data_IF_359142610136
#
_entry.id   IF_359142610136
#
_cell.length_a   1.000
_cell.length_b   1.000
_cell.length_c   1.000
_cell.angle_alpha   90.00
_cell.angle_beta   90.00
_cell.angle_gamma   90.00
#
_symmetry.space_group_name_H-M   'P 1'
#
loop_
_entity.id
_entity.type
_entity.pdbx_description
1 polymer ?
#
# COMPACT_ATOMS: atom_id res chain seq x y z
N UNK A 1 1.77 6.22 -1.71
CA UNK A 1 1.06 4.58 -1.84
C UNK A 1 0.46 3.94 -0.70
N UNK A 2 -1.04 3.97 -1.57
CA UNK A 2 -1.74 3.36 -0.44
C UNK A 2 -2.28 1.79 -0.61
N UNK A 3 -3.06 1.69 0.19
CA UNK A 3 -3.36 -0.36 -0.04
C UNK A 3 -4.42 -0.43 1.22
N UNK A 4 -4.83 -1.83 1.61
CA UNK A 4 -5.62 -1.69 2.48
C UNK A 4 -5.30 -3.24 3.11
N UNK A 5 -5.38 -4.40 1.74
CA UNK A 5 -4.96 -5.71 1.99
C UNK A 5 -5.62 -6.57 3.03
N UNK A 6 -6.86 -6.80 3.44
CA UNK A 6 -7.49 -6.99 4.58
C UNK A 6 -8.92 -7.31 3.94
N UNK A 7 -9.51 -8.43 4.41
CA UNK A 7 -11.13 -8.64 4.45
C UNK A 7 -11.75 -9.52 2.97
N UNK A 8 -10.58 -9.13 2.06
CA UNK A 8 -10.77 -9.79 0.59
C UNK A 8 -11.57 -8.70 0.08
N UNK A 9 -11.36 -7.57 0.70
CA UNK A 9 -11.46 -5.77 -0.50
C UNK A 9 -10.40 -5.89 -1.23
N UNK A 10 -11.23 -5.46 -2.40
CA UNK A 10 -10.28 -5.03 -3.75
C UNK A 10 -11.01 -3.22 -3.51
N UNK A 11 -9.78 -2.74 -4.06
CA UNK A 11 -9.68 -1.18 -4.03
C UNK A 11 -10.36 -1.04 -5.96
N UNK A 12 -10.72 -0.37 -5.98
CA UNK A 12 -10.83 0.02 -7.54
C UNK A 12 -10.87 1.49 -7.58
N UNK A 13 -10.05 1.83 -8.74
CA UNK A 13 -9.96 3.11 -9.08
C UNK A 13 -11.32 4.27 -9.11
N UNK A 14 -11.08 4.86 -8.03
CA UNK A 14 -12.57 6.09 -7.73
C UNK A 14 -11.98 7.34 -7.67
N UNK A 15 -13.07 8.63 -7.99
CA UNK A 15 -12.65 9.31 -7.89
C UNK A 15 -12.95 10.05 -6.41
N UNK A 16 -11.37 10.90 -6.48
CA UNK A 16 -11.47 11.52 -5.26
C UNK A 16 -11.32 12.99 -5.28
N UNK A 17 -12.38 14.54 -4.56
CA UNK A 17 -11.80 15.14 -4.53
C UNK A 17 -10.54 15.52 -4.02
N UNK A 18 -10.27 14.92 -2.61
CA UNK A 18 -9.55 15.42 -1.69
C UNK A 18 -7.88 15.10 -2.23
N UNK A 19 -8.20 14.37 -3.21
CA UNK A 19 -6.51 13.87 -4.14
C UNK A 19 -6.24 15.03 -4.51
N UNK A 20 -7.24 15.79 -5.42
CA UNK A 20 -6.82 16.79 -6.12
C UNK A 20 -5.62 17.89 -5.77
N UNK A 21 -5.98 18.22 -4.66
CA UNK A 21 -5.24 19.21 -3.71
C UNK A 21 -3.70 18.74 -3.64
N UNK A 22 -3.40 17.46 -3.69
CA UNK A 22 -2.28 16.84 -3.50
C UNK A 22 -1.84 16.63 -4.57
N UNK A 23 -2.15 16.32 -5.66
CA UNK A 23 -1.82 16.13 -7.31
C UNK A 23 -1.42 17.20 -7.94
N UNK A 24 -2.07 18.56 -7.44
CA UNK A 24 -1.36 19.98 -8.04
C UNK A 24 -0.27 20.17 -7.78
N UNK A 25 0.17 19.72 -6.16
CA UNK A 25 1.24 20.14 -5.53
C UNK A 25 2.16 19.40 -6.17
N UNK A 26 2.27 18.41 -7.28
CA UNK A 26 3.10 17.65 -7.78
C UNK A 26 2.97 16.36 -7.02
N UNK A 27 2.43 15.50 -6.33
CA UNK A 27 2.22 14.26 -5.64
C UNK A 27 1.85 13.11 -6.60
N UNK A 28 2.60 12.12 -6.72
CA UNK A 28 1.81 11.24 -7.16
C UNK A 28 1.11 10.06 -6.69
N UNK A 29 -0.19 9.45 -6.55
CA UNK A 29 -1.11 8.72 -5.99
C UNK A 29 -1.05 7.09 -6.45
N UNK A 30 -0.36 6.46 -6.04
CA UNK A 30 -0.05 4.86 -6.21
C UNK A 30 -1.28 3.96 -4.77
N UNK A 31 -1.96 3.24 -6.23
CA UNK A 31 -2.64 2.19 -5.05
C UNK A 31 -1.89 0.95 -5.69
N UNK A 32 -1.61 -0.24 -4.52
CA UNK A 32 -1.38 -1.25 -4.18
C UNK A 32 -2.43 -2.07 -4.02
N UNK A 33 -2.31 -3.27 -5.28
CA UNK A 33 -3.54 -4.19 -4.71
C UNK A 33 -2.56 -5.96 -4.40
N UNK A 34 -2.59 -5.39 -2.78
CA UNK A 34 -1.53 -6.66 -2.13
C UNK A 34 -2.68 -7.61 -1.54
N UNK A 35 -1.85 -8.57 -1.40
CA UNK A 35 -2.57 -9.71 -1.07
C UNK A 35 -3.18 -9.50 0.37
N UNK A 36 -4.51 -10.46 0.45
CA UNK A 36 -5.55 -10.32 1.38
C UNK A 36 -6.36 -9.34 0.71
N UNK A 37 -6.23 -8.69 0.00
CA UNK A 37 -7.52 -8.45 -0.78
C UNK A 37 -8.02 -9.18 -1.81
N UNK A 38 -8.77 -9.02 -2.47
CA UNK A 38 -9.69 -10.19 -3.72
C UNK A 38 -9.31 -10.14 -4.91
N UNK A 39 -8.40 -8.91 -5.66
CA UNK A 39 -7.93 -8.43 -7.08
C UNK A 39 -8.06 -9.84 -8.21
N UNK A 40 -7.36 -10.31 -7.54
CA UNK A 40 -6.74 -11.97 -8.20
C UNK A 40 -7.62 -13.15 -7.89
N UNK A 41 -8.52 -12.68 -6.96
CA UNK A 41 -9.86 -13.78 -6.66
C UNK A 41 -9.38 -14.33 -5.48
N UNK A 42 -9.95 -15.52 -4.72
CA UNK A 42 -9.83 -16.36 -3.44
C UNK A 42 -8.82 -16.59 -2.67
N UNK A 43 -7.83 -17.23 -3.78
CA UNK A 43 -6.47 -17.91 -3.69
C UNK A 43 -5.60 -16.35 -2.94
N UNK A 44 -5.86 -14.99 -3.86
CA UNK A 44 -5.21 -13.75 -3.19
C UNK A 44 -5.19 -13.50 -1.78
N UNK A 45 -6.35 -13.48 -1.60
CA UNK A 45 -7.46 -13.05 -0.32
C UNK A 45 -5.97 -14.36 0.61
N UNK A 46 -6.55 -15.29 0.40
CA UNK A 46 -6.33 -16.86 1.55
C UNK A 46 -4.70 -17.02 1.93
N UNK A 47 -3.84 -16.21 0.83
CA UNK A 47 -2.65 -16.17 1.11
C UNK A 47 -1.79 -14.76 1.51
N UNK A 48 -2.80 -14.33 2.19
CA UNK A 48 -2.50 -12.27 2.77
C UNK A 48 -3.17 -12.40 4.07
N UNK A 49 -3.58 -13.59 4.71
CA UNK A 49 -4.28 -13.51 6.07
C UNK A 49 -3.97 -14.77 6.99
N UNK A 50 -4.38 -14.04 8.49
CA UNK A 50 -3.89 -15.49 9.51
C UNK A 50 -2.65 -15.60 9.60
N UNK A 51 -2.26 -16.62 9.20
CA UNK A 51 -0.63 -17.40 9.47
C UNK A 51 0.00 -16.50 7.94
N UNK A 52 -1.09 -16.45 7.14
CA UNK A 52 -0.19 -15.68 5.68
C UNK A 52 0.15 -13.91 6.03
N UNK A 53 -0.46 -13.58 7.23
CA UNK A 53 -0.47 -12.00 6.95
C UNK A 53 0.61 -11.51 6.67
N UNK A 54 2.00 -11.79 6.98
CA UNK A 54 3.21 -11.04 6.69
C UNK A 54 3.87 -10.88 5.08
N UNK A 55 2.67 -11.80 4.08
CA UNK A 55 2.81 -11.53 2.66
C UNK A 55 1.71 -10.10 2.38
N UNK A 56 1.07 -9.79 3.24
CA UNK A 56 0.27 -8.46 2.71
C UNK A 56 1.29 -7.56 3.03
N UNK A 57 2.08 -7.46 4.72
CA UNK A 57 3.14 -6.51 4.42
C UNK A 57 3.97 -6.54 3.26
N UNK A 58 5.22 -7.73 2.83
CA UNK A 58 6.25 -7.95 2.44
C UNK A 58 5.53 -7.25 0.72
N UNK A 59 4.60 -7.59 0.28
CA UNK A 59 3.84 -6.79 -0.75
C UNK A 59 3.84 -5.58 -0.72
N UNK A 60 3.39 -4.36 0.00
CA UNK A 60 3.33 -3.80 0.46
C UNK A 60 4.24 -2.46 0.30
N UNK A 61 6.28 -3.04 0.94
CA UNK A 61 7.11 -2.82 1.17
C UNK A 61 7.90 -3.35 -0.64
N UNK A 62 7.53 -4.10 -1.13
CA UNK A 62 7.72 -4.91 -2.38
C UNK A 62 7.62 -3.80 -3.38
N UNK A 63 6.13 -3.29 -3.43
CA UNK A 63 5.49 -1.96 -4.41
C UNK A 63 6.28 -0.93 -3.87
N UNK A 64 6.72 -0.32 -2.56
CA UNK A 64 7.62 0.63 -2.14
C UNK A 64 8.80 0.67 -2.92
N UNK A 65 9.52 -0.37 -2.89
CA UNK A 65 10.72 -0.62 -3.51
C UNK A 65 10.89 -0.48 -5.03
N UNK A 66 10.05 -1.10 -5.36
CA UNK A 66 9.92 -1.08 -7.09
C UNK A 66 9.13 0.80 -7.47
N UNK A 67 8.18 1.18 -6.89
CA UNK A 67 8.63 2.89 -7.33
C UNK A 67 9.90 3.77 -6.88
N UNK A 68 10.53 3.03 -6.20
CA UNK A 68 11.70 3.79 -5.59
C UNK A 68 12.88 3.81 -6.97
N UNK A 69 12.71 2.42 -6.98
CA UNK A 69 13.88 1.48 -7.90
C UNK A 69 13.36 1.86 -9.31
N UNK A 70 12.18 2.29 -10.14
CA UNK A 70 11.37 2.66 -11.23
C UNK A 70 11.75 4.68 -11.12
N UNK A 71 12.06 4.98 -10.13
CA UNK A 71 12.09 6.80 -10.00
C UNK A 71 10.97 7.75 -10.09
N UNK A 72 9.93 7.18 -9.51
CA UNK A 72 8.76 7.48 -9.65
C UNK A 72 9.14 8.24 -8.27
N UNK A 73 9.93 7.98 -7.32
CA UNK A 73 10.03 8.62 -6.17
C UNK A 73 11.26 8.15 -5.49
N UNK A 74 11.50 8.73 -4.39
CA UNK A 74 12.46 8.24 -3.57
C UNK A 74 12.17 8.03 -1.68
N UNK A 75 13.14 7.87 -0.91
CA UNK A 75 12.26 7.42 0.48
C UNK A 75 12.35 8.97 1.03
N UNK A 76 12.83 10.14 1.01
CA UNK A 76 12.64 11.38 1.24
C UNK A 76 11.35 11.77 0.17
N UNK A 77 10.52 11.19 0.17
CA UNK A 77 9.39 11.57 -0.73
C UNK A 77 8.18 10.59 -0.96
N UNK A 78 8.53 9.32 0.02
CA UNK A 78 7.33 8.48 -0.25
C UNK A 78 6.70 8.50 1.00
N UNK A 79 5.60 7.90 1.15
CA UNK A 79 4.52 8.44 1.99
C UNK A 79 3.66 6.96 2.24
N UNK A 80 3.38 6.50 3.23
CA UNK A 80 2.36 5.42 3.01
C UNK A 80 1.19 5.41 4.02
N UNK A 81 0.12 5.34 3.17
CA UNK A 81 -1.50 5.61 3.77
C UNK A 81 -2.12 4.48 3.62
N UNK A 82 -2.43 4.58 5.23
CA UNK A 82 -3.83 3.16 5.34
C UNK A 82 -4.52 3.71 6.43
N UNK A 83 -6.12 2.78 6.37
CA UNK A 83 -7.12 3.27 7.16
C UNK A 83 -7.71 1.79 7.87
N UNK A 84 -8.31 1.92 8.93
CA UNK A 84 -8.48 0.47 9.67
C UNK A 84 -7.42 -0.30 9.33
N UNK A 85 -8.15 -1.91 9.20
CA UNK A 85 -6.85 -2.50 8.58
C UNK A 85 -5.85 -2.42 7.77
N UNK A 86 -6.37 -1.10 7.01
CA UNK A 86 -4.88 -0.75 6.61
C UNK A 86 -3.95 0.22 7.15
N UNK A 87 -4.46 0.32 8.75
CA UNK A 87 -3.54 1.25 9.26
C UNK A 87 -2.45 0.00 10.52
N UNK A 88 -2.98 -1.02 10.65
CA UNK A 88 -2.58 -2.37 10.93
C UNK A 88 -1.22 -2.28 9.71
N UNK A 89 -1.62 -2.26 8.43
CA UNK A 89 -0.53 -2.47 7.25
C UNK A 89 0.83 -1.68 7.49
N UNK A 90 0.37 -0.24 7.59
CA UNK A 90 0.98 0.75 7.58
C UNK A 90 1.32 0.80 9.21
N UNK A 91 1.21 0.62 10.36
CA UNK A 91 2.30 0.17 11.40
C UNK A 91 3.14 -0.99 11.60
N UNK A 92 2.67 -1.96 10.93
CA UNK A 92 3.98 -2.97 10.40
C UNK A 92 4.92 -2.80 9.65
N UNK A 93 4.70 -1.93 8.37
CA UNK A 93 5.65 -1.57 7.22
C UNK A 93 6.74 -0.90 8.04
N UNK A 94 5.71 0.13 8.88
CA UNK A 94 6.58 1.45 9.46
C UNK A 94 7.71 1.26 10.54
N UNK A 95 7.04 -0.24 11.04
CA UNK A 95 8.45 -0.84 11.67
C UNK A 95 9.58 -1.93 11.16
N UNK A 96 9.21 -2.58 9.81
CA UNK A 96 9.78 -3.63 9.12
C UNK A 96 10.53 -2.98 8.27
N UNK A 97 10.25 -1.98 7.68
CA UNK A 97 11.06 -1.03 6.48
C UNK A 97 10.75 0.40 6.61
N UNK A 98 11.11 1.31 8.10
CA UNK A 98 11.13 1.95 8.55
C UNK A 98 12.22 3.03 7.39
N UNK A 99 12.94 2.74 6.67
CA UNK A 99 14.06 3.52 6.09
C UNK A 99 13.15 3.89 4.24
N UNK A 100 12.43 2.91 4.23
CA UNK A 100 11.52 3.24 2.89
C UNK A 100 10.71 4.86 3.16
N UNK A 101 9.88 4.94 4.14
CA UNK A 101 9.14 5.91 4.13
C UNK A 101 9.61 7.38 4.99
N UNK A 102 9.11 7.97 4.23
CA UNK A 102 9.27 9.96 5.04
C UNK A 102 7.82 9.82 6.11
N UNK A 103 6.95 9.32 5.82
CA UNK A 103 5.43 9.00 6.48
C UNK A 103 4.76 9.14 6.14
#
# INVERSE_FOLDING_TARGET
LYAYGSYGHTIDAYFSSVRLSLLDRGFAFAIAHIRGGQMLGRAWYDDGKVMNKINTFNDFIDCAKYLIGEHYTNSDKLFAMGGSAGGLLIGAVANMAPELFKG
#
